data_IF_764475398462
#
_entry.id   IF_764475398462
#
_cell.length_a   1.000
_cell.length_b   1.000
_cell.length_c   1.000
_cell.angle_alpha   90.00
_cell.angle_beta   90.00
_cell.angle_gamma   90.00
#
_symmetry.space_group_name_H-M   'P 1'
#
loop_
_entity.id
_entity.type
_entity.pdbx_description
1 polymer ?
#
# COMPACT_ATOMS: atom_id res chain seq x y z
N UNK A 1 16.27 11.70 14.68
CA UNK A 1 15.32 10.92 15.60
C UNK A 1 14.23 10.96 14.38
N UNK A 2 13.58 9.41 14.29
CA UNK A 2 12.41 9.33 13.64
C UNK A 2 11.61 8.74 14.73
N UNK A 3 10.33 9.48 14.31
CA UNK A 3 9.22 9.14 15.40
C UNK A 3 8.12 8.46 14.47
N UNK A 4 7.51 7.20 14.68
CA UNK A 4 6.69 6.26 13.36
C UNK A 4 5.64 5.62 15.09
N UNK A 5 4.51 5.48 15.06
CA UNK A 5 3.91 4.75 16.16
C UNK A 5 4.10 3.46 15.98
N UNK A 6 4.79 2.56 14.53
CA UNK A 6 5.01 1.18 14.34
C UNK A 6 6.57 1.53 14.35
N UNK A 7 6.30 -0.12 14.40
CA UNK A 7 8.29 -0.39 14.60
C UNK A 7 8.78 -1.11 13.37
N UNK A 8 8.12 -0.79 12.56
CA UNK A 8 8.11 -1.45 11.05
C UNK A 8 8.13 -0.74 9.86
N UNK A 9 9.21 -0.14 9.35
CA UNK A 9 8.75 0.31 8.05
C UNK A 9 7.76 -0.54 7.04
N UNK A 10 7.28 -0.27 6.01
CA UNK A 10 6.21 -0.90 5.58
C UNK A 10 6.39 -0.97 3.70
N UNK A 11 7.23 -1.52 2.81
CA UNK A 11 6.66 -1.56 1.21
C UNK A 11 5.43 -2.08 1.08
N UNK A 12 4.49 -0.97 0.81
CA UNK A 12 3.53 -1.03 0.78
C UNK A 12 2.77 -1.94 -0.95
N UNK A 13 4.26 -1.76 -1.66
CA UNK A 13 3.82 -2.11 -3.35
C UNK A 13 4.17 -3.89 -3.25
N UNK A 14 4.55 -4.51 -2.25
CA UNK A 14 4.83 -6.16 -1.72
C UNK A 14 3.82 -6.28 -0.85
N UNK A 15 2.51 -5.54 -0.36
CA UNK A 15 1.76 -6.01 0.78
C UNK A 15 0.95 -7.10 -0.21
N UNK A 16 0.66 -7.10 -1.13
CA UNK A 16 -0.38 -8.24 -1.97
C UNK A 16 0.38 -9.65 -1.47
N UNK A 17 1.57 -9.44 -2.07
CA UNK A 17 2.39 -10.84 -2.24
C UNK A 17 2.52 -11.38 -0.89
N UNK A 18 2.83 -10.44 0.19
CA UNK A 18 2.56 -10.99 1.59
C UNK A 18 1.39 -11.07 2.17
N UNK A 19 0.30 -11.18 1.43
CA UNK A 19 -0.95 -11.28 1.69
C UNK A 19 -1.75 -12.79 1.14
N UNK A 20 -0.93 -12.98 0.12
CA UNK A 20 -0.84 -14.34 -0.38
C UNK A 20 0.18 -15.25 -0.16
N UNK A 21 1.41 -14.80 0.73
CA UNK A 21 2.28 -15.63 1.37
C UNK A 21 3.53 -16.02 0.09
N UNK A 22 3.48 -14.89 -0.68
CA UNK A 22 4.80 -14.68 -2.10
C UNK A 22 5.75 -13.98 -1.17
N UNK A 23 5.65 -12.98 -0.42
CA UNK A 23 6.51 -12.70 0.07
C UNK A 23 6.53 -12.42 1.79
N UNK A 24 7.67 -12.41 2.34
CA UNK A 24 7.82 -12.35 4.22
C UNK A 24 7.60 -11.39 4.40
N UNK A 25 7.71 -11.37 5.47
CA UNK A 25 7.06 -10.30 6.63
C UNK A 25 8.34 -9.18 6.81
N UNK A 26 9.44 -9.84 6.78
CA UNK A 26 10.89 -8.82 6.31
C UNK A 26 11.43 -8.36 5.53
N UNK A 27 10.86 -9.15 4.24
CA UNK A 27 11.38 -8.36 3.11
C UNK A 27 9.89 -7.63 2.83
N UNK A 28 8.91 -7.22 3.16
CA UNK A 28 7.68 -6.47 3.01
C UNK A 28 7.72 -5.25 4.01
N UNK A 29 8.39 -5.96 5.53
CA UNK A 29 8.02 -4.82 6.35
C UNK A 29 9.08 -5.14 7.87
N UNK A 30 10.50 -4.87 7.57
CA UNK A 30 11.87 -5.36 7.86
C UNK A 30 11.31 -3.85 9.17
N UNK A 31 11.87 -4.33 10.05
CA UNK A 31 12.29 -3.10 11.18
C UNK A 31 12.89 -2.40 11.67
N UNK A 32 12.36 -1.09 12.25
CA UNK A 32 13.09 0.08 11.72
C UNK A 32 14.76 -0.40 12.72
N UNK A 33 14.29 -0.57 13.70
CA UNK A 33 16.09 -1.27 14.38
C UNK A 33 16.85 -2.01 13.24
N UNK A 34 16.46 -3.45 12.67
CA UNK A 34 17.42 -3.62 11.32
C UNK A 34 17.38 -2.91 10.65
N UNK A 35 16.84 -2.03 10.26
CA UNK A 35 17.15 -1.53 8.62
C UNK A 35 18.28 -0.01 9.46
N UNK A 36 18.08 0.78 10.45
CA UNK A 36 19.41 1.79 11.10
C UNK A 36 20.25 1.00 11.91
N UNK A 37 20.17 -0.22 11.72
CA UNK A 37 21.63 -0.77 12.78
C UNK A 37 22.57 -1.83 11.43
N UNK A 38 21.86 -1.54 10.37
CA UNK A 38 22.83 -2.54 9.68
C UNK A 38 23.63 -1.81 9.08
N UNK A 39 23.67 -0.54 8.88
CA UNK A 39 24.64 0.87 7.76
C UNK A 39 25.10 1.57 9.17
N UNK A 40 26.34 1.74 8.62
CA UNK A 40 27.37 2.96 9.87
C UNK A 40 26.71 4.10 9.10
N UNK A 41 26.03 4.25 8.55
CA UNK A 41 25.76 5.86 8.12
C UNK A 41 24.35 5.88 8.66
N UNK A 42 24.10 4.67 9.60
CA UNK A 42 22.49 5.47 10.08
C UNK A 42 22.26 5.29 11.89
N UNK A 43 23.86 4.67 12.22
CA UNK A 43 24.12 4.77 13.20
C UNK A 43 23.82 5.72 14.42
N UNK A 44 23.52 7.21 14.01
CA UNK A 44 23.31 8.27 14.67
C UNK A 44 21.81 8.50 14.44
N UNK A 45 21.25 7.66 14.27
CA UNK A 45 19.34 7.88 14.19
C UNK A 45 18.72 7.12 14.96
N UNK A 46 18.40 7.51 15.87
CA UNK A 46 17.27 7.16 17.40
C UNK A 46 16.08 6.75 16.30
N UNK A 47 15.39 5.61 16.51
CA UNK A 47 13.88 5.30 16.43
C UNK A 47 13.08 5.65 17.66
N UNK A 48 12.30 6.34 17.32
CA UNK A 48 10.99 6.29 19.11
C UNK A 48 9.67 5.75 17.71
N UNK A 49 9.09 4.54 19.26
CA UNK A 49 7.86 3.74 18.70
C UNK A 49 7.13 4.59 19.44
N UNK A 50 6.50 6.22 19.17
CA UNK A 50 4.99 6.79 19.34
C UNK A 50 4.88 7.35 18.48
N UNK A 51 3.68 8.65 18.74
CA UNK A 51 2.99 8.68 17.72
C UNK A 51 2.90 10.52 18.49
N UNK A 52 3.25 11.37 17.42
CA UNK A 52 3.49 12.64 17.31
C UNK A 52 1.79 13.00 17.88
N UNK A 53 1.40 13.80 18.77
CA UNK A 53 0.46 14.36 19.17
C UNK A 53 0.27 15.97 19.10
N UNK A 54 0.95 16.63 19.34
CA UNK A 54 0.88 18.18 18.81
C UNK A 54 2.36 18.72 18.48
N UNK A 55 2.58 19.43 17.65
CA UNK A 55 4.03 20.01 17.13
C UNK A 55 3.55 21.83 16.94
N UNK A 56 4.06 22.15 18.25
CA UNK A 56 4.53 23.85 18.30
C UNK A 56 5.39 24.43 17.25
N UNK A 57 4.84 24.78 16.72
CA UNK A 57 6.31 25.60 15.68
C UNK A 57 7.33 26.79 16.11
N UNK A 58 6.25 27.47 16.90
CA UNK A 58 7.17 28.71 17.48
C UNK A 58 7.87 28.12 18.79
N UNK A 59 8.38 27.20 19.69
CA UNK A 59 8.64 26.80 20.22
C UNK A 59 10.04 25.56 19.75
N UNK A 60 9.59 24.86 18.50
CA UNK A 60 10.29 24.18 17.61
C UNK A 60 10.40 22.48 18.64
N UNK A 61 9.01 22.56 18.83
CA UNK A 61 8.78 21.22 19.66
C UNK A 61 7.40 20.12 19.52
N UNK A 62 7.81 18.79 19.47
CA UNK A 62 6.94 17.84 19.29
C UNK A 62 6.50 17.37 20.15
N UNK A 63 5.12 17.40 20.47
CA UNK A 63 4.71 15.92 21.66
C UNK A 63 4.76 15.09 21.42
N UNK A 64 5.33 13.79 21.82
CA UNK A 64 5.41 12.41 21.67
C UNK A 64 4.42 11.73 22.62
N UNK A 65 3.86 10.55 21.98
CA UNK A 65 2.77 9.70 22.69
C UNK A 65 3.83 8.77 22.80
N UNK A 66 4.33 7.89 23.86
CA UNK A 66 4.93 6.74 23.77
C UNK A 66 4.12 5.65 24.70
N UNK A 67 4.25 4.73 24.28
CA UNK A 67 3.03 3.25 25.35
C UNK A 67 4.21 2.44 25.33
N UNK A 68 4.00 2.16 27.01
CA UNK A 68 5.02 1.01 27.64
C UNK A 68 4.37 -0.22 27.89
N UNK A 69 5.25 -1.35 27.82
CA UNK A 69 4.91 -2.52 27.74
C UNK A 69 3.37 -3.21 28.37
N UNK A 70 3.41 -1.99 29.61
CA UNK A 70 2.34 -2.49 30.75
C UNK A 70 1.03 -1.60 30.00
N UNK A 71 0.93 -0.78 29.04
CA UNK A 71 -0.09 -0.11 28.30
C UNK A 71 -0.26 1.40 28.97
N UNK A 72 1.18 2.03 29.37
CA UNK A 72 0.67 3.39 30.01
C UNK A 72 1.59 4.22 29.13
N UNK A 73 0.56 5.59 29.24
CA UNK A 73 1.06 6.30 27.83
C UNK A 73 1.81 7.69 28.95
N UNK A 74 2.82 8.22 28.05
CA UNK A 74 3.43 9.12 28.53
C UNK A 74 3.91 10.05 27.58
N UNK A 75 3.43 11.26 27.73
CA UNK A 75 4.03 12.52 26.88
C UNK A 75 5.28 13.04 26.90
N UNK A 76 6.14 12.88 25.87
CA UNK A 76 7.63 13.43 26.48
C UNK A 76 7.57 14.81 24.88
N UNK A 77 8.12 15.99 25.45
CA UNK A 77 8.30 17.09 24.59
C UNK A 77 9.50 16.86 24.44
N UNK A 78 10.08 16.70 22.48
CA UNK A 78 10.88 16.86 21.74
C UNK A 78 11.94 17.70 20.85
N UNK A 79 12.29 18.59 21.23
CA UNK A 79 12.89 19.46 20.14
C UNK A 79 13.61 19.53 18.96
N UNK A 80 13.14 20.39 18.15
CA UNK A 80 13.54 19.85 16.73
C UNK A 80 14.59 20.85 16.13
N UNK A 81 15.61 21.31 15.27
CA UNK A 81 16.54 22.38 14.44
C UNK A 81 15.31 22.09 12.99
N UNK A 82 15.00 20.72 12.71
CA UNK A 82 14.22 21.01 11.85
C UNK A 82 13.22 20.02 11.71
N UNK A 83 12.16 19.79 11.01
CA UNK A 83 10.84 19.18 11.28
C UNK A 83 10.76 18.33 9.65
N UNK A 84 10.46 17.23 9.46
CA UNK A 84 9.98 16.43 8.19
C UNK A 84 8.88 16.01 8.71
N UNK A 85 7.31 16.48 7.98
CA UNK A 85 5.92 15.58 8.01
C UNK A 85 6.31 15.12 6.60
N UNK A 86 5.95 13.50 7.36
CA UNK A 86 5.83 12.47 6.49
C UNK A 86 4.52 11.26 7.17
N UNK A 87 3.40 11.62 7.55
CA UNK A 87 2.37 10.84 8.45
C UNK A 87 1.43 10.26 7.51
N UNK A 88 2.00 10.18 6.06
CA UNK A 88 1.14 9.49 5.46
C UNK A 88 -0.50 10.18 5.27
N UNK A 89 -1.50 10.03 4.70
CA UNK A 89 -2.52 10.34 4.54
C UNK A 89 -2.85 11.28 6.15
N UNK A 90 -3.51 12.01 5.82
CA UNK A 90 -4.80 12.81 6.90
C UNK A 90 -6.04 13.15 6.37
N UNK A 91 -6.78 13.09 7.39
CA UNK A 91 -6.77 12.61 8.66
C UNK A 91 -6.02 10.69 8.33
N UNK A 92 -5.38 10.80 9.33
CA UNK A 92 -4.80 8.97 8.99
C UNK A 92 -5.91 8.47 8.78
N UNK A 93 -6.13 7.18 7.70
CA UNK A 93 -7.43 6.59 7.69
C UNK A 93 -7.65 5.75 8.90
N UNK A 94 -9.30 5.72 9.30
CA UNK A 94 -10.17 5.43 9.71
C UNK A 94 -10.32 3.72 9.30
N UNK A 95 -10.55 2.77 10.58
CA UNK A 95 -10.94 1.70 9.85
C UNK A 95 -12.34 1.79 9.37
N UNK A 96 -12.27 1.53 8.13
CA UNK A 96 -13.83 1.48 7.60
C UNK A 96 -14.65 0.56 8.71
N UNK A 97 -16.01 1.35 9.13
CA UNK A 97 -16.72 0.17 9.68
C UNK A 97 -17.15 -1.26 8.94
N UNK A 98 -16.18 -2.21 8.43
CA UNK A 98 -16.86 -3.33 8.05
C UNK A 98 -17.94 -4.42 8.68
N UNK A 99 -19.21 -4.59 7.18
CA UNK A 99 -19.36 -5.74 8.26
C UNK A 99 -18.71 -6.66 9.03
N UNK A 100 -19.33 -6.68 10.11
CA UNK A 100 -18.32 -7.91 11.09
C UNK A 100 -19.64 -8.95 11.44
N UNK A 101 -18.98 -10.51 11.34
CA UNK A 101 -19.93 -11.42 11.92
C UNK A 101 -19.99 -11.38 12.93
N UNK A 102 -21.29 -12.56 13.82
CA UNK A 102 -21.55 -12.09 15.07
C UNK A 102 -20.33 -13.11 15.91
N UNK A 103 -20.08 -12.77 16.96
CA UNK A 103 -19.25 -13.58 17.74
C UNK A 103 -19.64 -15.11 17.74
N UNK A 104 -20.19 -15.25 18.02
CA UNK A 104 -21.28 -16.94 18.15
C UNK A 104 -21.17 -17.78 16.65
N UNK A 105 -20.21 -16.70 15.37
CA UNK A 105 -20.21 -17.50 13.88
C UNK A 105 -18.99 -17.54 13.84
N UNK A 106 -17.97 -18.28 14.86
CA UNK A 106 -16.58 -18.21 14.93
C UNK A 106 -15.77 -19.09 13.53
N UNK A 107 -16.27 -19.54 12.65
CA UNK A 107 -16.03 -20.18 10.95
C UNK A 107 -16.01 -19.01 10.80
N UNK A 108 -16.55 -17.81 10.52
CA UNK A 108 -17.03 -16.87 9.71
C UNK A 108 -15.76 -15.70 10.03
N UNK A 109 -14.94 -16.10 10.89
CA UNK A 109 -14.09 -14.83 11.89
C UNK A 109 -13.16 -14.41 10.55
N UNK A 110 -12.99 -13.29 10.60
CA UNK A 110 -11.75 -12.66 9.39
C UNK A 110 -12.44 -12.57 8.08
N UNK A 111 -13.88 -13.33 7.61
CA UNK A 111 -14.00 -13.21 6.32
C UNK A 111 -14.25 -12.21 5.51
N UNK A 112 -14.27 -11.38 6.36
CA UNK A 112 -14.54 -9.43 6.05
C UNK A 112 -13.77 -9.14 6.47
N UNK A 113 -12.63 -8.42 5.71
CA UNK A 113 -11.12 -7.56 5.79
C UNK A 113 -10.70 -6.67 4.98
N UNK A 114 -10.67 -5.23 5.53
CA UNK A 114 -9.85 -4.04 5.08
C UNK A 114 -8.29 -4.87 4.53
N UNK A 115 -7.73 -4.19 3.45
CA UNK A 115 -6.61 -4.18 3.12
C UNK A 115 -5.72 -3.32 2.68
N UNK A 116 -4.51 -2.76 3.12
CA UNK A 116 -3.77 -1.93 2.70
C UNK A 116 -2.78 -1.36 4.07
N UNK A 117 -2.98 -2.47 5.22
CA UNK A 117 -2.00 -2.20 6.13
C UNK A 117 -1.57 -3.60 6.19
N UNK A 118 -0.12 -2.93 6.94
CA UNK A 118 0.12 -5.19 7.43
C UNK A 118 -0.02 -5.52 8.39
N UNK A 119 -0.51 -5.31 9.46
CA UNK A 119 -2.10 -6.00 10.37
C UNK A 119 -3.08 -6.85 9.36
N UNK A 120 -3.80 -5.92 8.68
CA UNK A 120 -4.86 -6.46 7.80
C UNK A 120 -4.52 -7.53 6.06
N UNK A 121 -3.18 -7.27 5.83
CA UNK A 121 -2.22 -8.26 5.08
C UNK A 121 -1.71 -9.26 5.64
N UNK A 122 -1.81 -9.44 7.06
CA UNK A 122 -1.07 -10.89 7.56
C UNK A 122 -2.69 -11.41 7.99
N UNK A 123 -3.67 -10.40 8.89
CA UNK A 123 -4.90 -11.53 8.90
C UNK A 123 -5.47 -11.92 7.39
N UNK A 124 -5.80 -11.69 6.44
CA UNK A 124 -5.77 -12.14 4.72
C UNK A 124 -5.06 -13.03 4.68
N UNK A 125 -3.31 -13.23 5.11
CA UNK A 125 -2.50 -14.32 4.70
C UNK A 125 -3.04 -15.37 5.71
N UNK A 126 -3.08 -15.00 7.04
CA UNK A 126 -3.89 -16.61 7.55
C UNK A 126 -5.38 -16.92 7.16
N UNK A 127 -6.36 -16.42 7.13
CA UNK A 127 -7.87 -16.59 5.74
C UNK A 127 -7.34 -16.92 4.61
N UNK A 128 -6.56 -16.86 4.12
CA UNK A 128 -6.25 -17.34 2.33
C UNK A 128 -5.80 -18.94 2.95
N UNK A 129 -5.08 -18.91 3.81
CA UNK A 129 -3.87 -20.30 3.87
C UNK A 129 -5.38 -21.26 4.80
N UNK A 130 -6.61 -20.47 5.65
CA UNK A 130 -7.29 -21.28 6.03
C UNK A 130 -8.21 -22.12 4.71
N UNK A 131 -8.84 -21.18 3.59
CA UNK A 131 -9.34 -21.25 3.02
C UNK A 131 -8.94 -22.37 2.30
N UNK A 132 -7.56 -21.99 1.89
CA UNK A 132 -6.95 -23.26 1.10
C UNK A 132 -7.16 -24.43 1.64
N UNK A 133 -7.04 -24.88 2.75
CA UNK A 133 -7.12 -26.22 2.96
C UNK A 133 -8.90 -27.01 3.35
N UNK A 134 -10.06 -26.19 2.31
CA UNK A 134 -10.83 -26.54 2.26
C UNK A 134 -11.24 -27.67 1.33
N UNK A 135 -12.22 -28.46 1.65
CA UNK A 135 -12.50 -29.75 0.08
C UNK A 135 -13.49 -29.27 -0.18
N UNK A 136 -13.79 -27.76 -0.81
CA UNK A 136 -14.87 -27.49 -2.10
C UNK A 136 -14.42 -25.79 -2.47
N UNK A 137 -14.86 -25.82 -3.43
CA UNK A 137 -14.39 -23.99 -4.18
C UNK A 137 -14.51 -23.17 -3.04
N UNK A 138 -13.25 -22.30 -3.15
CA UNK A 138 -13.33 -21.27 -2.63
C UNK A 138 -14.43 -20.21 -3.23
N UNK A 139 -14.65 -19.23 -2.99
CA UNK A 139 -15.63 -17.59 -3.12
C UNK A 139 -14.79 -17.05 -2.68
N UNK A 140 -14.55 -15.69 -3.35
CA UNK A 140 -13.80 -14.78 -2.87
C UNK A 140 -14.22 -13.16 -3.80
N UNK A 141 -14.45 -12.35 -2.78
CA UNK A 141 -15.06 -10.93 -3.24
C UNK A 141 -13.84 -9.80 -3.31
N UNK A 142 -13.55 -9.23 -4.36
CA UNK A 142 -12.47 -8.43 -3.93
C UNK A 142 -13.22 -6.85 -4.49
N UNK A 143 -13.29 -5.88 -3.33
CA UNK A 143 -14.11 -4.75 -3.41
C UNK A 143 -13.13 -3.65 -3.97
N UNK A 144 -13.03 -2.71 -5.40
CA UNK A 144 -12.61 -1.64 -5.95
C UNK A 144 -11.82 -2.50 -6.42
N UNK A 145 -11.55 -1.44 -8.08
CA UNK A 145 -10.98 -1.72 -9.14
C UNK A 145 -9.62 -1.27 -9.15
N UNK A 146 -9.23 -0.48 -8.65
CA UNK A 146 -7.87 -0.15 -8.30
C UNK A 146 -6.92 -0.73 -8.42
N UNK A 147 -5.15 -0.64 -8.59
CA UNK A 147 -4.29 -1.23 -8.41
C UNK A 147 -4.30 -2.18 -7.27
N UNK A 148 -4.22 -2.15 -6.32
CA UNK A 148 -4.31 -3.26 -5.04
C UNK A 148 -6.02 -4.13 -5.33
N UNK A 149 -6.98 -3.98 -5.65
CA UNK A 149 -7.48 -5.03 -6.22
C UNK A 149 -7.59 -5.81 -7.43
N UNK A 150 -6.89 -5.38 -8.44
CA UNK A 150 -6.35 -6.16 -9.16
C UNK A 150 -5.42 -7.48 -9.00
N UNK A 151 -4.44 -6.39 -8.12
CA UNK A 151 -3.15 -7.42 -7.97
C UNK A 151 -4.13 -8.09 -6.57
N UNK A 152 -4.67 -8.42 -5.77
CA UNK A 152 -5.47 -9.43 -5.64
C UNK A 152 -5.90 -10.33 -5.89
N UNK A 153 -7.18 -9.54 -6.34
CA UNK A 153 -7.74 -10.79 -7.33
C UNK A 153 -7.44 -11.82 -8.42
N UNK A 154 -6.47 -11.44 -8.71
CA UNK A 154 -5.32 -12.12 -9.44
C UNK A 154 -4.42 -12.78 -8.72
N UNK A 155 -4.23 -12.74 -7.89
CA UNK A 155 -3.46 -13.31 -6.66
C UNK A 155 -4.55 -14.65 -6.38
N UNK A 156 -5.09 -13.88 -5.33
CA UNK A 156 -6.67 -14.76 -4.90
C UNK A 156 -6.76 -16.06 -5.92
N UNK A 157 -7.47 -15.64 -7.21
CA UNK A 157 -7.45 -16.79 -8.01
C UNK A 157 -6.59 -17.68 -8.76
N UNK A 158 -5.07 -17.46 -8.48
CA UNK A 158 -3.77 -18.27 -8.80
C UNK A 158 -3.86 -19.06 -7.82
N UNK A 159 -3.93 -18.42 -6.25
CA UNK A 159 -3.69 -19.08 -5.30
C UNK A 159 -4.69 -20.02 -4.55
N UNK A 160 -5.61 -19.73 -4.74
CA UNK A 160 -6.82 -20.88 -4.54
C UNK A 160 -7.53 -21.72 -5.64
N UNK A 161 -6.96 -21.69 -6.77
CA UNK A 161 -7.16 -22.44 -8.14
C UNK A 161 -5.63 -23.56 -8.32
N UNK A 162 -6.11 -24.50 -7.91
CA UNK A 162 -4.94 -25.60 -7.61
C UNK A 162 -5.46 -27.29 -8.46
N UNK A 163 -5.18 -28.39 -9.13
CA UNK A 163 -5.58 -29.28 -10.06
C UNK A 163 -6.74 -29.73 -9.26
N UNK A 164 -6.69 -29.80 -7.56
CA UNK A 164 -7.62 -30.27 -6.59
C UNK A 164 -8.43 -29.27 -6.36
N UNK A 165 -8.24 -28.36 -6.42
CA UNK A 165 -9.35 -27.02 -5.91
C UNK A 165 -9.46 -25.80 -7.09
N UNK A 166 -11.04 -25.57 -7.07
CA UNK A 166 -11.46 -24.47 -7.93
C UNK A 166 -11.69 -23.14 -6.65
N UNK A 167 -11.61 -22.03 -7.77
CA UNK A 167 -12.15 -21.17 -7.30
C UNK A 167 -12.53 -19.88 -7.81
N UNK A 168 -13.40 -19.08 -7.30
CA UNK A 168 -14.73 -18.13 -7.79
C UNK A 168 -14.26 -16.72 -7.39
N UNK A 169 -13.30 -16.32 -8.04
CA UNK A 169 -13.03 -15.19 -7.58
C UNK A 169 -13.79 -13.78 -8.52
N UNK A 170 -14.52 -12.75 -7.71
CA UNK A 170 -15.14 -11.95 -8.17
C UNK A 170 -14.44 -10.45 -7.82
N UNK A 171 -14.20 -9.20 -8.57
CA UNK A 171 -14.15 -7.74 -8.61
C UNK A 171 -14.95 -7.32 -8.85
N UNK A 172 -15.29 -6.44 -7.67
CA UNK A 172 -16.21 -5.90 -7.90
C UNK A 172 -16.35 -3.99 -7.65
N UNK A 173 -16.34 -3.40 -8.62
CA UNK A 173 -15.99 -1.89 -9.17
C UNK A 173 -17.20 -1.10 -8.74
N UNK A 174 -17.30 0.21 -8.18
CA UNK A 174 -18.25 0.96 -8.18
C UNK A 174 -18.64 1.69 -9.70
N UNK A 175 -16.96 2.23 -10.30
CA UNK A 175 -16.99 2.89 -11.75
C UNK A 175 -17.67 2.18 -12.89
N UNK A 176 -17.71 2.67 -13.42
CA UNK A 176 -17.62 1.74 -14.99
C UNK A 176 -16.37 1.35 -15.56
N UNK A 177 -15.18 1.36 -15.09
CA UNK A 177 -14.14 0.74 -15.12
C UNK A 177 -13.16 0.34 -14.36
N UNK A 178 -12.27 -0.62 -14.83
CA UNK A 178 -11.00 -0.59 -13.76
C UNK A 178 -9.49 0.21 -13.79
N UNK A 179 -8.70 0.18 -13.10
CA UNK A 179 -7.70 1.35 -12.83
C UNK A 179 -8.09 2.85 -13.21
N UNK A 180 -9.39 3.34 -12.64
CA UNK A 180 -9.78 4.63 -13.04
C UNK A 180 -8.19 5.75 -13.01
N UNK A 181 -7.63 5.52 -12.04
CA UNK A 181 -6.67 5.95 -11.79
C UNK A 181 -5.50 5.88 -12.58
N UNK A 182 -5.87 4.92 -13.82
CA UNK A 182 -4.34 4.53 -14.87
C UNK A 182 -4.17 5.83 -15.93
N UNK A 183 -3.09 6.18 -16.41
CA UNK A 183 -3.33 6.78 -17.59
C UNK A 183 -2.68 6.01 -18.34
N UNK A 184 -2.07 4.40 -17.99
CA UNK A 184 -1.46 3.90 -18.94
C UNK A 184 -2.98 3.02 -19.72
N UNK A 185 -2.84 2.96 -20.72
CA UNK A 185 -4.16 1.88 -21.57
C UNK A 185 -3.43 0.71 -21.88
N UNK A 186 -1.90 0.94 -21.76
CA UNK A 186 -1.47 -0.52 -21.96
C UNK A 186 -1.64 -1.56 -20.77
N UNK A 187 -1.74 -0.84 -19.82
CA UNK A 187 -1.80 -1.62 -18.50
C UNK A 187 -3.54 -1.55 -18.20
N UNK A 188 -4.07 -0.92 -18.61
CA UNK A 188 -5.70 -1.34 -18.61
C UNK A 188 -5.90 -2.38 -19.14
N UNK A 189 -5.76 -2.69 -20.58
CA UNK A 189 -5.86 -3.48 -21.63
C UNK A 189 -5.51 -4.92 -20.91
N UNK A 190 -3.78 -4.79 -20.04
CA UNK A 190 -3.53 -6.22 -19.87
C UNK A 190 -4.19 -6.54 -18.65
N UNK A 191 -4.53 -5.32 -17.47
CA UNK A 191 -5.37 -6.09 -16.34
C UNK A 191 -6.64 -6.78 -16.56
N UNK A 192 -7.48 -6.16 -17.47
CA UNK A 192 -8.66 -7.25 -18.26
C UNK A 192 -8.50 -8.41 -18.97
N UNK A 193 -6.84 -8.38 -19.65
CA UNK A 193 -6.75 -9.39 -19.80
C UNK A 193 -6.43 -10.50 -18.88
N UNK A 194 -5.52 -9.94 -17.92
CA UNK A 194 -5.15 -11.31 -17.06
C UNK A 194 -6.08 -11.65 -15.68
N UNK A 195 -7.27 -10.66 -15.64
CA UNK A 195 -8.60 -10.77 -15.29
C UNK A 195 -8.96 -11.89 -15.72
N UNK A 196 -9.44 -11.85 -17.18
CA UNK A 196 -10.23 -12.79 -18.04
C UNK A 196 -8.96 -14.39 -17.95
N UNK A 197 -8.35 -14.01 -18.40
CA UNK A 197 -8.10 -15.23 -18.98
C UNK A 197 -7.71 -16.48 -17.45
N UNK A 198 -7.92 -15.74 -16.34
CA UNK A 198 -7.75 -16.47 -14.67
C UNK A 198 -9.59 -16.94 -14.31
N UNK A 199 -10.69 -16.37 -14.98
CA UNK A 199 -11.59 -16.52 -14.67
C UNK A 199 -11.97 -15.46 -13.89
N UNK A 200 -11.41 -14.52 -13.71
CA UNK A 200 -11.89 -13.76 -12.54
C UNK A 200 -13.01 -12.54 -13.02
N UNK A 201 -14.21 -13.15 -12.29
CA UNK A 201 -15.40 -12.19 -12.87
C UNK A 201 -15.06 -10.95 -12.42
N UNK A 202 -15.14 -9.98 -13.29
CA UNK A 202 -15.58 -8.42 -13.00
C UNK A 202 -16.48 -7.89 -13.13
N UNK A 203 -17.39 -7.22 -12.20
CA UNK A 203 -18.50 -6.62 -12.35
C UNK A 203 -18.06 -5.18 -11.64
N UNK A 204 -18.49 -3.84 -12.73
CA UNK A 204 -17.95 -2.27 -12.40
C UNK A 204 -19.78 -2.14 -12.47
N UNK A 205 -20.00 -0.97 -12.48
CA UNK A 205 -21.27 -0.13 -11.91
C UNK A 205 -22.31 -0.74 -10.76
N UNK A 206 -21.32 -1.30 -9.95
CA UNK A 206 -21.85 -2.13 -8.84
C UNK A 206 -21.73 -1.72 -7.47
N UNK A 207 -22.15 -1.52 -6.29
CA UNK A 207 -21.62 -1.94 -5.31
C UNK A 207 -22.28 -2.58 -4.02
N UNK A 208 -21.80 -2.92 -3.24
CA UNK A 208 -22.08 -3.98 -2.05
C UNK A 208 -23.10 -3.45 -1.08
N UNK A 209 -24.27 -3.51 -1.10
CA UNK A 209 -25.33 -3.13 -0.32
C UNK A 209 -25.53 -3.58 0.64
N UNK A 210 -25.39 -4.98 1.34
CA UNK A 210 -25.26 -5.36 2.29
C UNK A 210 -24.31 -6.90 2.58
N UNK A 211 -24.33 -7.16 3.75
CA UNK A 211 -23.37 -8.67 3.69
C UNK A 211 -24.43 -8.99 4.87
N UNK A 212 -24.69 -10.35 4.74
CA UNK A 212 -25.60 -11.31 5.86
C UNK A 212 -25.00 -12.00 6.25
N UNK A 213 -24.63 -12.59 7.27
CA UNK A 213 -24.45 -13.21 7.85
C UNK A 213 -24.94 -14.79 8.64
N UNK A 214 -24.83 -16.11 8.02
CA UNK A 214 -25.51 -16.71 8.74
C UNK A 214 -24.26 -17.84 9.47
N UNK A 215 -24.64 -18.63 10.65
CA UNK A 215 -23.75 -19.51 11.26
C UNK A 215 -22.37 -20.41 10.43
N UNK A 216 -22.75 -20.76 9.20
CA UNK A 216 -21.17 -21.29 8.15
C UNK A 216 -21.26 -20.63 7.01
N UNK A 217 -21.98 -19.61 6.36
CA UNK A 217 -21.98 -18.91 5.27
C UNK A 217 -22.66 -17.50 5.69
N UNK A 218 -21.40 -16.47 4.54
CA UNK A 218 -21.80 -15.35 4.27
C UNK A 218 -22.34 -15.06 2.75
N UNK A 219 -23.97 -14.14 2.62
CA UNK A 219 -24.01 -13.64 1.19
C UNK A 219 -24.12 -12.12 1.14
N UNK A 220 -23.60 -11.85 0.13
CA UNK A 220 -23.15 -10.72 -0.23
C UNK A 220 -24.37 -9.92 -1.41
N UNK A 221 -25.01 -9.13 -0.84
CA UNK A 221 -26.39 -8.37 -1.60
C UNK A 221 -25.01 -7.44 -2.74
N UNK A 222 -25.60 -7.68 -4.06
CA UNK A 222 -24.47 -6.22 -4.93
C UNK A 222 -25.62 -5.92 -5.62
N UNK A 223 -25.63 -4.48 -5.57
CA UNK A 223 -26.91 -3.36 -5.88
C UNK A 223 -25.63 -2.84 -7.45
N UNK A 224 -26.57 -2.95 -8.48
CA UNK A 224 -26.49 -2.40 -9.87
C UNK A 224 -27.72 -2.36 -10.98
N UNK A 225 -27.38 -2.45 -11.84
CA UNK A 225 -28.63 -2.47 -12.79
C UNK A 225 -29.48 -3.88 -12.57
N UNK A 226 -29.10 -4.75 -12.17
CA UNK A 226 -29.81 -5.80 -11.45
C UNK A 226 -29.28 -5.73 -9.83
N UNK A 227 -29.90 -5.88 -8.77
CA UNK A 227 -29.45 -6.84 -8.19
C UNK A 227 -29.93 -8.66 -7.79
N UNK A 228 -28.58 -8.22 -7.42
CA UNK A 228 -27.87 -9.78 -7.48
C UNK A 228 -27.51 -10.02 -5.87
N UNK A 229 -27.29 -11.84 -5.63
CA UNK A 229 -26.98 -11.91 -4.27
C UNK A 229 -26.35 -13.06 -4.31
N UNK A 230 -25.18 -13.02 -3.58
CA UNK A 230 -24.07 -14.22 -4.39
C UNK A 230 -23.31 -15.01 -3.17
N UNK A 231 -23.26 -15.83 -2.26
CA UNK A 231 -22.14 -16.17 -1.25
C UNK A 231 -20.89 -16.22 -1.53
N UNK A 232 -20.11 -15.52 -0.75
CA UNK A 232 -18.89 -15.95 -0.23
C UNK A 232 -18.02 -16.26 0.87
N UNK A 233 -17.03 -16.81 0.69
CA UNK A 233 -16.15 -17.52 1.51
C UNK A 233 -15.15 -16.06 2.32
N UNK A 234 -14.83 -15.05 1.47
CA UNK A 234 -14.27 -13.93 2.17
C UNK A 234 -14.32 -12.96 1.05
N UNK A 235 -14.75 -11.30 1.48
CA UNK A 235 -14.59 -10.14 1.12
C UNK A 235 -13.53 -9.83 1.55
N UNK A 236 -12.75 -9.03 0.70
CA UNK A 236 -11.51 -8.39 0.71
C UNK A 236 -12.50 -6.85 0.08
N UNK A 237 -11.89 -5.87 1.10
CA UNK A 237 -12.02 -4.29 0.64
C UNK A 237 -10.47 -3.39 0.24
N UNK A 238 -10.35 -3.24 -0.68
CA UNK A 238 -8.86 -2.51 -0.93
C UNK A 238 -9.11 -0.81 -1.17
N UNK A 239 -10.44 -0.36 -0.80
CA UNK A 239 -10.02 1.21 -0.51
C UNK A 239 -10.18 1.76 1.07
N UNK A 240 -9.55 2.29 1.26
CA UNK A 240 -9.45 3.78 2.63
C UNK A 240 -10.58 4.21 2.31
N UNK A 241 -11.30 4.49 3.38
CA UNK A 241 -12.48 5.76 3.67
C UNK A 241 -11.45 6.83 4.20
N UNK A 242 -11.32 7.29 3.21
CA UNK A 242 -10.64 9.10 4.82
C UNK A 242 -12.30 9.87 4.52
N UNK A 243 -13.47 9.40 4.57
CA UNK A 243 -14.73 10.01 4.65
C UNK A 243 -14.33 10.56 6.27
N UNK A 244 -13.71 11.46 7.06
CA UNK A 244 -14.76 11.94 8.25
C UNK A 244 -15.02 13.17 7.72
N UNK A 245 -16.62 13.18 7.92
CA UNK A 245 -17.32 14.76 7.76
C UNK A 245 -17.04 15.34 8.96
N UNK A 246 -16.57 15.10 9.94
CA UNK A 246 -16.33 15.73 10.87
C UNK A 246 -14.41 16.61 10.96
N UNK A 247 -14.12 17.78 11.28
CA UNK A 247 -12.99 17.56 11.57
C UNK A 247 -11.91 17.26 12.86
N UNK A 248 -10.97 16.09 11.92
CA UNK A 248 -10.26 15.33 13.10
C UNK A 248 -9.29 16.15 13.26
N UNK A 249 -8.93 16.29 14.59
CA UNK A 249 -7.57 16.86 15.21
C UNK A 249 -6.68 16.34 14.63
N UNK A 250 -5.88 17.55 14.38
CA UNK A 250 -4.57 16.82 13.57
C UNK A 250 -3.45 17.28 14.75
N UNK A 251 -2.57 16.67 14.44
CA UNK A 251 -1.06 17.05 15.20
C UNK A 251 -0.67 18.37 15.06
N UNK A 252 -0.63 19.06 13.76
CA UNK A 252 -0.65 20.06 13.20
C UNK A 252 -1.13 20.89 13.28
N UNK A 253 -2.26 21.49 13.93
CA UNK A 253 -3.00 22.62 14.41
C UNK A 253 -3.67 23.60 12.95
N UNK A 254 -3.09 24.44 12.86
CA UNK A 254 -3.38 25.19 11.57
C UNK A 254 -3.15 25.33 10.23
N UNK A 255 -1.85 24.74 10.09
CA UNK A 255 -0.97 24.27 8.83
C UNK A 255 -1.70 23.20 7.90
N UNK A 256 -2.43 22.49 8.53
CA UNK A 256 -3.61 21.89 7.41
C UNK A 256 -4.49 22.79 6.88
N UNK A 257 -4.63 22.60 5.74
CA UNK A 257 -6.08 23.02 4.79
C UNK A 257 -7.16 22.30 4.82
N UNK A 258 -8.05 22.15 6.00
CA UNK A 258 -9.20 21.38 6.11
C UNK A 258 -9.60 20.72 4.84
N UNK A 259 -9.68 21.71 3.49
CA UNK A 259 -10.46 21.65 2.82
C UNK A 259 -10.45 20.89 1.83
N UNK A 260 -8.76 19.86 2.10
CA UNK A 260 -8.45 19.18 0.89
C UNK A 260 -7.51 18.41 1.86
N UNK A 261 -7.50 18.25 2.82
CA UNK A 261 -7.08 17.69 3.98
C UNK A 261 -5.52 17.01 3.76
N UNK A 262 -4.82 18.25 3.74
CA UNK A 262 -3.16 18.14 3.39
C UNK A 262 -2.59 19.46 3.90
N UNK A 263 -1.51 19.45 3.97
CA UNK A 263 -0.32 20.64 4.33
C UNK A 263 0.13 21.46 3.10
N UNK A 264 -0.37 22.21 3.12
CA UNK A 264 0.83 23.11 1.88
C UNK A 264 1.84 23.42 2.04
N UNK A 265 2.08 23.52 0.73
CA UNK A 265 3.69 23.76 1.01
C UNK A 265 4.23 24.63 -0.09
N UNK A 266 5.39 25.19 -0.57
CA UNK A 266 6.60 25.53 -1.61
C UNK A 266 7.07 24.55 -2.53
N UNK A 267 7.41 25.39 -3.36
CA UNK A 267 7.83 24.45 -4.38
C UNK A 267 8.92 23.42 -3.68
N UNK A 268 9.77 24.15 -2.98
CA UNK A 268 10.74 23.44 -1.93
C UNK A 268 10.36 22.35 -0.78
N UNK A 269 9.15 22.11 -0.52
CA UNK A 269 8.39 21.66 0.05
C UNK A 269 8.46 21.88 1.60
N UNK A 270 8.54 23.21 1.78
CA UNK A 270 8.97 23.81 2.84
C UNK A 270 7.18 24.32 3.66
N UNK A 271 6.97 23.81 4.95
CA UNK A 271 5.46 24.10 4.52
C UNK A 271 4.89 25.44 4.72
N UNK A 272 3.29 25.89 4.48
CA UNK A 272 2.95 27.12 4.81
C UNK A 272 2.06 27.26 5.56
N UNK A 273 2.16 28.22 6.17
CA UNK A 273 1.19 28.40 7.25
C UNK A 273 -0.15 29.14 6.26
N UNK A 274 -1.12 29.07 6.11
CA UNK A 274 -1.91 29.71 5.33
C UNK A 274 -2.79 30.99 6.55
N UNK A 275 -3.10 29.94 7.23
CA UNK A 275 -3.36 31.06 8.52
C UNK A 275 -2.89 32.50 8.83
N UNK A 276 -1.36 32.27 8.82
CA UNK A 276 -0.23 33.28 10.00
C UNK A 276 0.40 33.90 8.28
N UNK A 277 -0.59 33.92 6.89
CA UNK A 277 0.42 33.87 5.84
C UNK A 277 2.19 34.01 5.73
N UNK A 278 2.93 32.85 5.87
CA UNK A 278 4.04 32.59 7.13
C UNK A 278 4.42 30.99 5.86
N UNK A 279 5.84 31.06 5.06
CA UNK A 279 6.50 30.04 5.44
C UNK A 279 7.69 29.46 6.45
N UNK A 280 7.22 28.48 6.68
CA UNK A 280 8.28 28.19 7.59
C UNK A 280 9.91 27.44 7.01
N UNK A 281 10.60 27.95 7.33
CA UNK A 281 12.29 27.42 6.95
C UNK A 281 12.85 26.25 7.04
N UNK A 282 12.51 25.71 8.28
CA UNK A 282 13.18 24.50 8.32
C UNK A 282 11.92 23.65 9.09
N UNK A 283 10.88 23.65 8.90
CA UNK A 283 9.59 22.84 8.86
C UNK A 283 9.39 22.09 7.14
N UNK A 284 8.93 21.10 6.77
CA UNK A 284 9.20 20.59 5.32
C UNK A 284 7.67 19.33 5.95
N UNK A 285 7.27 19.29 4.82
CA UNK A 285 6.23 18.20 4.47
C UNK A 285 6.56 17.44 3.25
N UNK A 286 6.11 15.92 3.03
CA UNK A 286 6.46 14.90 1.88
C UNK A 286 5.26 13.97 2.03
N UNK A 287 5.33 13.45 0.89
CA UNK A 287 4.39 12.50 1.06
C UNK A 287 2.43 12.56 0.81
N UNK A 288 1.66 11.87 1.60
CA UNK A 288 0.33 11.73 0.80
C UNK A 288 -0.37 12.95 1.90
N UNK A 289 0.38 13.45 3.02
CA UNK A 289 -0.20 14.62 3.62
C UNK A 289 0.28 16.00 2.62
N UNK A 290 0.92 16.06 2.06
CA UNK A 290 1.59 17.60 1.29
C UNK A 290 0.68 17.86 0.10
N UNK A 291 0.07 18.98 0.17
CA UNK A 291 -0.05 19.40 -1.33
C UNK A 291 1.17 20.62 -1.74
N UNK A 292 1.63 20.01 -2.63
CA UNK A 292 2.63 21.17 -3.24
C UNK A 292 2.11 22.14 -4.18
N UNK A 293 2.58 23.18 -4.27
CA UNK A 293 1.36 24.27 -4.83
C UNK A 293 1.44 23.89 -6.47
N UNK A 294 2.93 24.10 -7.23
CA UNK A 294 3.00 23.42 -8.30
C UNK A 294 3.03 22.22 -8.75
N UNK A 295 2.20 21.32 -7.98
CA UNK A 295 1.96 19.63 -8.16
C UNK A 295 1.09 19.05 -7.90
N UNK A 296 0.07 18.95 -8.82
CA UNK A 296 -1.43 17.87 -8.87
C UNK A 296 -1.41 16.15 -9.10
N UNK A 297 -0.06 16.05 -8.96
CA UNK A 297 -0.36 14.68 -9.56
C UNK A 297 -0.46 13.56 -8.08
N UNK A 298 -0.69 12.29 -8.41
CA UNK A 298 -1.13 11.31 -7.78
C UNK A 298 -0.40 11.02 -6.63
N UNK A 299 -0.43 11.17 -5.44
CA UNK A 299 -0.31 10.23 -3.78
C UNK A 299 0.20 9.17 -4.29
N UNK A 300 1.61 8.95 -4.62
CA UNK A 300 1.94 7.71 -4.50
C UNK A 300 3.52 7.07 -4.15
N UNK A 301 3.81 6.20 -3.46
CA UNK A 301 5.26 5.89 -3.25
C UNK A 301 6.23 6.53 -3.84
N UNK A 302 6.45 6.47 -5.31
CA UNK A 302 7.75 7.38 -6.32
C UNK A 302 6.87 8.54 -5.80
N UNK A 303 6.06 9.36 -5.71
CA UNK A 303 6.04 10.79 -5.30
C UNK A 303 6.57 10.88 -4.20
N UNK A 304 6.50 9.98 -3.06
CA UNK A 304 6.95 10.33 -1.66
C UNK A 304 8.38 10.16 -1.69
N UNK A 305 8.98 9.53 -2.36
CA UNK A 305 10.50 8.99 -2.86
C UNK A 305 10.73 10.22 -3.21
N UNK A 306 10.71 10.87 -4.46
CA UNK A 306 11.28 12.08 -5.05
C UNK A 306 10.93 13.14 -3.87
N UNK A 307 9.83 13.07 -3.34
CA UNK A 307 9.80 14.30 -2.75
C UNK A 307 10.55 13.94 -1.08
N UNK A 308 11.09 13.08 -0.68
CA UNK A 308 11.84 12.61 0.73
C UNK A 308 13.35 13.42 -0.30
N UNK A 309 13.88 12.94 -1.24
CA UNK A 309 15.46 12.88 -1.98
C UNK A 309 15.43 14.50 -1.89
N UNK A 310 14.19 15.41 -2.22
CA UNK A 310 14.25 17.18 -2.52
C UNK A 310 14.28 17.44 -0.54
N UNK A 311 13.54 16.90 0.10
CA UNK A 311 13.94 17.24 1.18
C UNK A 311 15.31 16.83 2.19
N UNK A 312 15.48 15.67 2.00
CA UNK A 312 16.90 15.87 2.10
C UNK A 312 18.10 16.50 2.48
N UNK A 313 18.18 16.86 0.89
CA UNK A 313 18.90 17.73 0.33
C UNK A 313 18.69 19.57 0.57
N UNK A 314 17.33 19.80 0.66
CA UNK A 314 17.06 20.67 1.12
C UNK A 314 17.43 21.78 2.22
N UNK A 315 17.24 20.44 3.78
CA UNK A 315 17.56 20.40 5.10
C UNK A 315 19.01 20.49 4.84
N UNK A 316 19.69 19.58 4.08
CA UNK A 316 21.66 19.41 3.94
C UNK A 316 22.04 20.95 3.61
N UNK A 317 21.53 21.49 2.71
CA UNK A 317 22.11 22.73 1.64
C UNK A 317 21.45 23.95 2.79
N UNK A 318 20.51 23.77 3.43
CA UNK A 318 19.85 25.28 4.35
C UNK A 318 20.91 25.23 5.49
N UNK A 319 21.22 23.80 5.77
CA UNK A 319 22.57 24.18 7.39
C UNK A 319 23.46 24.49 6.83
N UNK A 320 24.24 24.04 5.96
CA UNK A 320 25.13 24.71 4.88
C UNK A 320 25.00 26.38 4.66
N UNK A 321 24.03 27.17 4.63
CA UNK A 321 23.32 28.08 4.21
C UNK A 321 23.53 28.54 2.53
N UNK A 322 23.31 27.46 1.80
CA UNK A 322 23.13 27.29 0.72
C UNK A 322 21.61 27.35 -0.42
N UNK A 323 21.66 26.86 -1.38
CA UNK A 323 20.25 26.97 -1.99
C UNK A 323 19.34 25.74 -2.16
N UNK A 324 18.06 26.45 -1.85
CA UNK A 324 16.84 25.03 -1.84
C UNK A 324 16.65 25.11 -2.94
N UNK A 325 16.48 23.31 -3.49
CA UNK A 325 15.94 23.08 -4.68
C UNK A 325 14.58 22.39 -4.96
N UNK A 326 13.77 23.15 -5.95
CA UNK A 326 12.67 22.88 -6.33
C UNK A 326 12.18 21.76 -6.54
N UNK A 327 11.12 20.67 -5.71
CA UNK A 327 10.30 19.88 -6.28
C UNK A 327 10.17 19.66 -7.71
N UNK A 328 10.32 18.75 -8.66
CA UNK A 328 9.80 18.46 -9.74
C UNK A 328 8.97 16.97 -9.87
N UNK A 329 8.41 16.79 -9.98
CA UNK A 329 7.62 14.89 -9.99
C UNK A 329 7.99 14.56 -11.55
N UNK A 330 9.02 13.14 -11.62
CA UNK A 330 9.26 12.62 -12.90
C UNK A 330 8.73 10.98 -12.44
N UNK A 331 7.39 11.55 -13.63
CA UNK A 331 6.69 9.87 -13.53
C UNK A 331 7.44 9.19 -14.61
N UNK A 332 7.77 7.87 -13.95
CA UNK A 332 8.63 7.25 -13.73
C UNK A 332 8.04 5.23 -14.82
N UNK A 333 6.73 6.11 -14.55
CA UNK A 333 5.44 4.67 -14.96
C UNK A 333 4.53 4.32 -13.98
N UNK A 334 4.48 3.27 -14.49
CA UNK A 334 3.23 2.03 -13.66
C UNK A 334 4.22 0.43 -14.13
N UNK A 335 3.63 0.20 -12.39
CA UNK A 335 3.48 -1.15 -12.66
C UNK A 335 2.76 -2.07 -12.14
N UNK A 336 2.12 -3.26 -12.30
CA UNK A 336 1.23 -4.16 -11.96
C UNK A 336 1.51 -5.10 -11.63
N UNK A 337 1.33 -6.33 -10.74
CA UNK A 337 1.46 -7.34 -10.94
C UNK A 337 -0.10 -8.05 -11.33
N UNK A 338 0.26 -9.16 -11.97
CA UNK A 338 -1.10 -9.98 -12.56
C UNK A 338 -1.13 -11.33 -12.07
N UNK A 339 -1.45 -11.68 -11.14
CA UNK A 339 -1.10 -13.19 -9.93
C UNK A 339 0.44 -13.18 -9.45
N UNK A 340 0.80 -14.52 -9.86
CA UNK A 340 2.03 -14.88 -8.98
C UNK A 340 3.46 -14.69 -9.95
N UNK A 341 3.57 -15.15 -11.17
CA UNK A 341 4.31 -14.96 -12.36
C UNK A 341 4.26 -13.96 -13.46
N UNK A 342 3.10 -12.80 -13.13
CA UNK A 342 3.00 -12.10 -14.21
C UNK A 342 2.79 -10.85 -13.54
N UNK A 343 3.58 -9.88 -14.61
CA UNK A 343 3.28 -8.39 -14.21
C UNK A 343 3.16 -7.70 -15.91
N UNK A 344 2.66 -6.46 -15.64
CA UNK A 344 2.94 -5.20 -16.72
C UNK A 344 4.07 -3.94 -15.85
N UNK A 345 4.85 -3.49 -17.14
CA UNK A 345 5.15 -2.27 -16.85
C UNK A 345 5.06 -1.46 -17.94
N UNK A 346 4.49 -0.07 -17.45
CA UNK A 346 4.49 0.81 -18.62
C UNK A 346 5.36 2.45 -18.50
N UNK A 347 6.32 2.58 -19.38
CA UNK A 347 6.69 3.85 -18.88
C UNK A 347 6.43 5.18 -20.13
N UNK A 348 6.88 5.69 -19.56
CA UNK A 348 7.17 7.37 -20.90
C UNK A 348 5.72 7.27 -21.65
N UNK A 349 4.88 7.44 -21.23
CA UNK A 349 3.72 7.54 -21.65
C UNK A 349 2.75 6.33 -22.74
N UNK A 350 3.58 4.87 -21.91
CA UNK A 350 3.32 3.76 -22.67
C UNK A 350 3.93 3.68 -23.84
N UNK A 351 5.29 4.41 -24.60
CA UNK A 351 6.14 4.30 -25.14
C UNK A 351 7.13 3.35 -24.59
N UNK A 352 7.55 2.53 -23.25
CA UNK A 352 7.95 1.16 -22.98
C UNK A 352 6.64 0.49 -22.57
N UNK A 353 6.45 -0.35 -23.01
CA UNK A 353 5.45 -1.64 -22.79
C UNK A 353 5.74 -3.35 -22.45
N UNK A 354 6.08 -3.64 -21.24
CA UNK A 354 6.51 -4.91 -20.94
C UNK A 354 5.67 -5.70 -19.97
N UNK A 355 5.44 -6.96 -20.36
CA UNK A 355 4.43 -7.91 -19.64
C UNK A 355 5.22 -9.32 -19.25
N UNK A 356 4.32 -10.20 -18.85
CA UNK A 356 4.24 -11.42 -18.32
C UNK A 356 5.61 -11.22 -17.41
N UNK A 357 6.13 -13.13 -17.42
CA UNK A 357 7.48 -13.53 -16.11
C UNK A 357 8.52 -12.36 -16.31
N UNK A 358 9.08 -11.87 -17.61
CA UNK A 358 10.11 -10.70 -17.59
C UNK A 358 9.57 -9.34 -16.76
N UNK A 359 8.71 -9.14 -17.04
CA UNK A 359 7.92 -7.87 -16.64
C UNK A 359 8.06 -7.99 -15.12
N UNK A 360 7.49 -9.22 -14.37
CA UNK A 360 7.57 -10.01 -13.38
C UNK A 360 8.92 -9.60 -12.62
N UNK A 361 9.86 -10.08 -13.29
CA UNK A 361 11.20 -9.86 -12.49
C UNK A 361 12.07 -8.93 -12.79
N UNK A 362 11.72 -8.06 -13.91
CA UNK A 362 11.75 -6.40 -13.88
C UNK A 362 11.38 -5.67 -12.52
N UNK A 363 10.26 -6.33 -12.12
CA UNK A 363 9.18 -5.24 -10.77
C UNK A 363 10.26 -5.84 -10.01
N UNK A 364 10.83 -6.50 -9.58
CA UNK A 364 11.19 -6.93 -8.74
C UNK A 364 12.77 -6.81 -8.45
N UNK A 365 13.17 -6.26 -9.48
CA UNK A 365 14.58 -5.95 -9.71
C UNK A 365 14.71 -4.84 -9.53
N UNK A 366 13.14 -3.87 -9.29
CA UNK A 366 13.43 -2.25 -9.67
C UNK A 366 12.77 -2.01 -8.00
N UNK A 367 12.13 -2.95 -7.30
CA UNK A 367 11.48 -2.40 -5.74
C UNK A 367 12.96 -3.01 -5.31
N UNK A 368 13.52 -4.10 -5.88
CA UNK A 368 14.64 -4.25 -4.50
C UNK A 368 15.94 -3.52 -4.64
N UNK A 369 16.03 -2.63 -5.68
CA UNK A 369 16.81 -1.30 -5.77
C UNK A 369 16.37 0.02 -4.95
N UNK A 370 14.71 -0.03 -4.75
CA UNK A 370 14.35 0.97 -3.97
C UNK A 370 13.92 0.48 -2.52
N UNK A 371 14.82 -0.42 -2.35
CA UNK A 371 14.82 -1.00 -0.49
C UNK A 371 15.23 -0.02 0.16
N UNK A 372 15.08 0.63 1.02
CA UNK A 372 15.91 1.66 2.18
C UNK A 372 17.43 1.43 2.27
N UNK A 373 17.96 0.23 2.50
CA UNK A 373 18.92 0.02 3.06
C UNK A 373 19.96 -1.41 2.17
N UNK A 374 21.10 -1.76 1.53
CA UNK A 374 22.25 -2.51 1.13
C UNK A 374 21.63 -3.71 1.27
N UNK A 375 21.38 -3.96 2.73
CA UNK A 375 21.19 -5.47 3.24
C UNK A 375 19.72 -5.82 2.62
N UNK A 376 18.82 -4.43 2.77
CA UNK A 376 17.68 -5.19 2.36
C UNK A 376 17.50 -5.34 0.63
N UNK A 377 18.29 -4.57 -0.03
CA UNK A 377 18.38 -4.38 -1.51
C UNK A 377 18.64 -5.77 -1.78
N UNK A 378 19.95 -6.14 -1.12
CA UNK A 378 20.46 -7.61 -1.65
C UNK A 378 19.04 -8.88 -0.96
N UNK A 379 18.48 -8.72 0.12
CA UNK A 379 17.61 -9.58 1.06
C UNK A 379 16.53 -9.97 -0.29
N UNK A 380 15.98 -8.91 -1.11
CA UNK A 380 14.82 -8.77 -1.56
C UNK A 380 15.47 -9.15 -3.17
N UNK A 381 16.56 -8.87 -3.51
CA UNK A 381 16.93 -9.26 -4.50
C UNK A 381 16.87 -10.68 -4.72
N UNK A 382 18.03 -11.48 -3.99
CA UNK A 382 17.92 -12.93 -3.27
C UNK A 382 16.64 -13.71 -3.66
N UNK A 383 15.83 -13.24 -3.11
CA UNK A 383 14.09 -13.59 -3.13
C UNK A 383 13.65 -13.49 -4.78
N UNK A 384 13.67 -12.25 -5.22
CA UNK A 384 13.77 -12.30 -6.70
C UNK A 384 14.40 -13.25 -7.69
N UNK A 385 15.50 -13.42 -7.30
CA UNK A 385 16.30 -14.46 -8.02
C UNK A 385 16.26 -15.90 -7.77
N UNK A 386 16.21 -16.15 -6.83
CA UNK A 386 15.54 -17.31 -5.83
C UNK A 386 14.51 -18.19 -6.85
N UNK A 387 13.43 -17.25 -6.30
CA UNK A 387 11.83 -17.61 -7.12
C UNK A 387 12.06 -17.48 -8.73
N UNK A 388 12.53 -16.51 -9.70
CA UNK A 388 12.67 -17.02 -11.31
C UNK A 388 13.41 -18.06 -11.12
N UNK A 389 14.47 -18.41 -10.93
CA UNK A 389 15.48 -19.76 -11.43
C UNK A 389 14.76 -20.72 -11.21
N UNK A 390 14.12 -20.64 -9.60
CA UNK A 390 13.58 -22.57 -9.93
C UNK A 390 12.18 -22.79 -10.52
N UNK A 391 11.60 -21.06 -11.02
CA UNK A 391 10.49 -21.09 -11.84
C UNK A 391 10.53 -21.10 -13.36
N UNK A 392 11.98 -20.88 -13.92
CA UNK A 392 12.68 -21.11 -15.20
C UNK A 392 12.57 -22.81 -15.47
N UNK A 393 13.38 -23.65 -14.43
CA UNK A 393 13.38 -24.99 -14.10
C UNK A 393 12.35 -25.61 -14.22
N UNK A 394 11.32 -25.40 -13.86
CA UNK A 394 9.86 -25.80 -13.58
C UNK A 394 8.65 -25.80 -15.33
N UNK A 395 9.22 -24.15 -16.15
CA UNK A 395 8.89 -23.96 -17.47
C UNK A 395 9.03 -24.90 -18.69
N UNK A 396 10.59 -25.54 -18.44
CA UNK A 396 11.24 -26.22 -19.21
C UNK A 396 10.95 -27.24 -18.76
N UNK A 397 10.84 -28.07 -17.57
CA UNK A 397 10.48 -29.39 -17.70
C UNK A 397 8.53 -29.35 -18.34
N UNK A 398 7.64 -28.36 -18.01
CA UNK A 398 6.43 -28.63 -18.65
C UNK A 398 6.42 -28.24 -19.88
N UNK A 399 7.35 -27.67 -20.57
CA UNK A 399 7.62 -27.87 -22.48
C UNK A 399 7.92 -28.75 -22.89
N UNK A 400 9.21 -29.49 -21.99
CA UNK A 400 10.01 -30.49 -22.31
C UNK A 400 9.01 -32.09 -22.46
N UNK A 401 7.94 -32.22 -21.68
CA UNK A 401 7.28 -32.79 -21.23
C UNK A 401 6.03 -33.25 -22.49
N UNK A 402 5.82 -32.76 -23.63
CA UNK A 402 4.84 -32.80 -24.86
C UNK A 402 5.38 -33.21 -25.98
N UNK A 403 6.66 -33.76 -25.95
CA UNK A 403 7.59 -34.15 -26.98
C UNK A 403 8.24 -35.24 -27.24
N UNK A 404 7.27 -36.58 -26.73
CA UNK A 404 8.40 -37.97 -26.53
C UNK A 404 6.99 -38.85 -26.23
N UNK A 405 6.23 -39.22 -27.06
CA UNK A 405 5.73 -40.45 -27.34
C UNK A 405 4.48 -40.58 -27.60
#
# INVERSE_FOLDING_TARGET
MLIDPSDRFVFLPLLYELAVGDADVDEVAPRFEELLGDDVKFNQVEHIKGRASNVEFGNRTVMVETVDPSGDSTLTPITYDYLIIASGLLPPPSPVPLPSPPSTYPLLKNSVVPFGTLPSALLLRRKVSQLQSLDRPVSAIVVGGGYSGIELATNLQSVFTTPAHKAHVKLVQRGSDILPQSSSTFNKSAARKALSSRGVTVVTDTVIESVDFSPSTLSVKLSSNSNTTTEADLIVYTYASSSSTSPVPHPYGSIVDDSINKIPTDPALRVIDLTQNRTYRNVFSIGDCTSVQTFTGKPTAQTAMGMAEVAAFNVYSDMGGGKVMKFKHIDLGEMLTLGTDEATISSLNDNIKISGGVASFLRRAVYSVRQPTGGQRVRSGLLAGGKGVEKIKERKINKGGKGGE
#
